data_IF_564968711603
#
_entry.id   IF_564968711603
#
_cell.length_a   1.000
_cell.length_b   1.000
_cell.length_c   1.000
_cell.angle_alpha   90.00
_cell.angle_beta   90.00
_cell.angle_gamma   90.00
#
_symmetry.space_group_name_H-M   'P 1'
#
loop_
_entity.id
_entity.type
_entity.pdbx_description
1 polymer ?
#
# COMPACT_ATOMS: atom_id res chain seq x y z
N UNK A 1 16.89 5.49 3.34
CA UNK A 1 15.64 4.79 3.87
C UNK A 1 15.78 3.71 4.54
N UNK A 2 15.65 2.78 5.37
CA UNK A 2 15.87 1.96 6.22
C UNK A 2 14.81 1.19 5.98
N UNK A 3 14.31 1.18 5.63
CA UNK A 3 12.84 0.48 5.47
C UNK A 3 12.02 1.07 3.72
N UNK A 4 11.75 0.14 2.84
CA UNK A 4 10.67 0.74 1.96
C UNK A 4 9.70 -0.44 1.56
N UNK A 5 8.19 0.32 1.69
CA UNK A 5 7.22 -0.43 1.92
C UNK A 5 6.63 -0.15 0.62
N UNK A 6 6.57 -1.41 -0.47
CA UNK A 6 5.90 -1.07 -1.85
C UNK A 6 3.79 -1.58 -1.26
N UNK A 7 3.15 -0.75 -1.94
CA UNK A 7 1.54 -0.60 -1.64
C UNK A 7 0.93 -1.23 -2.30
N UNK A 8 1.29 -1.56 -4.27
CA UNK A 8 0.43 -2.12 -5.37
C UNK A 8 1.13 -2.88 -6.08
N UNK A 9 1.04 -4.42 -6.61
CA UNK A 9 1.59 -5.11 -7.41
C UNK A 9 2.22 -4.14 -7.92
N UNK A 10 1.92 -3.20 -9.36
CA UNK A 10 2.22 -2.15 -9.86
C UNK A 10 3.60 -1.58 -9.75
N UNK A 11 4.06 -0.99 -8.33
CA UNK A 11 4.57 -0.38 -7.51
C UNK A 11 5.77 -1.36 -7.00
N UNK A 12 5.52 -2.62 -7.27
CA UNK A 12 6.48 -3.75 -6.87
C UNK A 12 6.96 -3.93 -7.78
N UNK A 13 6.51 -4.16 -9.24
CA UNK A 13 7.41 -4.37 -10.62
C UNK A 13 8.06 -3.04 -11.21
N UNK A 14 7.67 -1.80 -11.04
CA UNK A 14 8.17 -0.55 -11.31
C UNK A 14 9.06 0.07 -10.17
N UNK A 15 9.06 -0.51 -9.16
CA UNK A 15 10.22 0.46 -7.82
C UNK A 15 11.12 0.42 -8.83
N UNK A 16 12.45 1.43 -8.84
CA UNK A 16 13.79 1.07 -9.17
C UNK A 16 14.61 -0.45 -8.15
N UNK A 17 14.77 -1.12 -8.99
CA UNK A 17 15.90 -1.71 -8.01
C UNK A 17 16.78 -0.91 -7.14
N UNK A 18 16.73 -0.54 -5.62
CA UNK A 18 17.47 -0.34 -4.54
C UNK A 18 18.74 -0.17 -4.30
N UNK A 19 19.75 0.02 -5.28
CA UNK A 19 21.36 -0.51 -5.07
C UNK A 19 21.82 -0.65 -3.23
N UNK A 20 20.83 0.43 -2.80
CA UNK A 20 21.38 0.15 -0.98
C UNK A 20 20.45 -0.75 -0.01
N UNK A 21 21.46 -1.54 1.09
CA UNK A 21 21.18 -2.56 1.74
C UNK A 21 19.75 -1.72 2.50
N UNK A 22 18.44 -1.47 2.14
CA UNK A 22 16.85 -1.05 2.58
C UNK A 22 16.40 -2.30 2.46
N UNK A 23 15.64 -2.61 3.58
CA UNK A 23 14.48 -4.13 3.82
C UNK A 23 13.25 -3.52 2.59
N UNK A 24 12.84 -4.23 2.23
CA UNK A 24 11.77 -3.95 1.25
C UNK A 24 10.83 -4.82 1.33
N UNK A 25 9.76 -4.64 2.08
CA UNK A 25 8.42 -5.17 2.28
C UNK A 25 7.56 -4.72 1.10
N UNK A 26 6.68 -5.91 0.75
CA UNK A 26 5.42 -5.57 -0.15
C UNK A 26 4.44 -6.00 0.89
N UNK A 27 3.45 -4.95 0.60
CA UNK A 27 2.19 -5.31 0.92
C UNK A 27 1.26 -4.78 -0.28
N UNK A 28 -0.04 -5.28 -0.65
CA UNK A 28 -0.67 -5.10 -1.87
C UNK A 28 -2.02 -4.80 -0.73
N UNK A 29 -2.73 -3.77 -1.70
CA UNK A 29 -3.82 -3.29 -1.59
C UNK A 29 -4.47 -2.85 -2.85
N UNK A 30 -6.10 -3.49 -3.01
CA UNK A 30 -6.83 -2.76 -3.83
C UNK A 30 -6.28 -1.28 -4.14
N UNK A 31 -6.41 -0.90 -5.47
CA UNK A 31 -6.33 0.50 -6.42
C UNK A 31 -7.52 0.65 -5.90
N UNK A 32 -8.44 1.84 -5.15
CA UNK A 32 -9.43 2.32 -5.76
C UNK A 32 -9.73 3.29 -6.85
N UNK A 33 -8.44 3.33 -7.13
CA UNK A 33 -8.89 4.21 -8.71
C UNK A 33 -9.32 3.42 -9.93
N UNK A 34 -9.23 2.08 -9.82
CA UNK A 34 -10.08 1.16 -10.63
C UNK A 34 -11.62 0.94 -10.46
N UNK A 35 -12.45 1.42 -9.16
CA UNK A 35 -13.62 1.17 -9.10
C UNK A 35 -14.14 2.11 -9.97
N UNK A 36 -15.25 2.00 -10.60
CA UNK A 36 -16.22 2.74 -11.61
C UNK A 36 -17.77 2.42 -11.12
N UNK A 37 -18.08 3.66 -10.59
CA UNK A 37 -19.83 3.33 -10.11
C UNK A 37 -20.00 4.91 -9.84
N UNK A 38 -21.00 4.98 -8.38
CA UNK A 38 -21.71 6.26 -8.02
C UNK A 38 -20.41 6.82 -7.04
N UNK A 39 -20.21 8.15 -7.02
CA UNK A 39 -19.39 9.00 -6.53
C UNK A 39 -18.78 8.43 -4.78
N UNK A 40 -20.65 7.64 -4.24
CA UNK A 40 -20.17 7.51 -2.72
C UNK A 40 -19.25 5.86 -3.15
N UNK A 41 -19.65 5.16 -4.00
CA UNK A 41 -19.23 3.90 -4.08
C UNK A 41 -17.75 3.92 -4.00
N UNK A 42 -17.32 4.71 -5.04
CA UNK A 42 -15.79 5.77 -5.34
C UNK A 42 -14.89 5.52 -4.02
N UNK A 43 -16.02 6.78 -3.08
CA UNK A 43 -15.65 7.44 -2.11
C UNK A 43 -15.57 5.95 -0.91
N UNK A 44 -16.24 5.51 -0.95
CA UNK A 44 -16.63 4.01 -0.07
C UNK A 44 -15.07 3.08 -0.27
N UNK A 45 -14.61 2.62 -1.46
CA UNK A 45 -13.49 2.06 -1.80
C UNK A 45 -12.02 2.89 -1.52
N UNK A 46 -12.27 4.37 -1.09
CA UNK A 46 -11.44 4.64 -0.79
C UNK A 46 -10.92 4.86 0.37
N UNK A 47 -11.98 4.91 1.06
CA UNK A 47 -12.01 4.77 2.74
C UNK A 47 -11.75 3.59 3.19
N UNK A 48 -12.52 2.29 2.26
CA UNK A 48 -11.78 1.37 2.82
C UNK A 48 -10.34 0.51 2.90
N UNK A 49 -9.99 1.42 1.38
CA UNK A 49 -8.15 1.04 1.32
C UNK A 49 -7.67 1.54 2.62
N UNK A 50 -7.90 3.04 2.43
CA UNK A 50 -7.14 3.70 3.50
C UNK A 50 -7.16 3.23 5.02
N UNK A 51 -8.57 2.84 5.42
CA UNK A 51 -8.49 1.84 6.44
C UNK A 51 -8.01 0.65 6.98
N UNK A 52 -7.69 -0.05 5.72
CA UNK A 52 -6.24 -1.29 5.55
C UNK A 52 -5.35 -0.99 5.53
N UNK A 53 -4.79 0.25 5.04
CA UNK A 53 -3.52 0.85 5.24
C UNK A 53 -3.21 1.15 7.06
N UNK A 54 -4.26 2.00 7.31
CA UNK A 54 -3.79 2.11 8.63
C UNK A 54 -4.08 1.06 9.58
N UNK A 55 -4.85 0.06 9.58
CA UNK A 55 -4.63 -1.21 10.49
C UNK A 55 -3.30 -1.92 9.85
N UNK A 56 -2.53 -1.92 8.87
CA UNK A 56 -1.42 -2.56 8.44
C UNK A 56 -0.37 -2.17 9.07
N UNK A 57 -0.23 -0.70 9.36
CA UNK A 57 1.09 0.62 9.59
C UNK A 57 0.72 -0.19 11.38
N UNK A 58 -0.64 0.10 12.23
CA UNK A 58 -0.86 0.11 13.33
C UNK A 58 -0.07 -1.30 13.89
N UNK A 59 -0.64 -2.53 13.20
CA UNK A 59 -0.94 -3.72 13.50
C UNK A 59 0.41 -4.86 13.15
N UNK A 60 0.65 -4.56 12.22
CA UNK A 60 2.04 -5.23 11.26
C UNK A 60 3.02 -4.65 10.82
N UNK A 61 3.18 -3.34 10.30
CA UNK A 61 4.79 -2.60 10.24
C UNK A 61 4.53 -2.41 11.31
N UNK A 62 4.74 -1.69 12.51
CA UNK A 62 4.88 -1.71 14.05
C UNK A 62 5.89 -2.74 14.56
N UNK A 63 5.23 -3.54 14.10
CA UNK A 63 6.02 -5.44 14.91
C UNK A 63 7.85 -5.18 13.87
N UNK A 64 7.98 -4.98 12.55
CA UNK A 64 8.64 -5.23 11.63
C UNK A 64 9.77 -4.43 11.98
N UNK A 65 9.50 -2.57 12.29
CA UNK A 65 10.05 -1.65 12.71
C UNK A 65 10.61 -1.17 13.91
#
# INVERSE_FOLDING_TARGET
>A
FDVVVTVCGHANETCPMYLKKAQIIHKGFDDPAQVTGSEEEILGQFRKVRDEIKSYIKNELSKII
#
